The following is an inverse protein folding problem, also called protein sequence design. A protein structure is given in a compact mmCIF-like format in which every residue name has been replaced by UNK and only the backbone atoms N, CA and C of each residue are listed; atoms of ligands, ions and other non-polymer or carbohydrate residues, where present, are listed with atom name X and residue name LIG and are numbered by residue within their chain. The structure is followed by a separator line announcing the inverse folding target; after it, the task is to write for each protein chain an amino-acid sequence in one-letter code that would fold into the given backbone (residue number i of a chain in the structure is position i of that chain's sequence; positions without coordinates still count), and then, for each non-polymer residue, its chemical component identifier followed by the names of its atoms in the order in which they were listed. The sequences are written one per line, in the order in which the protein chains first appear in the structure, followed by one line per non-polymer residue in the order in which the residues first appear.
data_IF_559555568977
#
_entry.id   IF_559555568977
#
_cell.length_a   1.000
_cell.length_b   1.000
_cell.length_c   1.000
_cell.angle_alpha   90.00
_cell.angle_beta   90.00
_cell.angle_gamma   90.00
#
_symmetry.space_group_name_H-M   'P 1'
#
loop_
_entity.id
_entity.type
_entity.pdbx_description
1 polymer ?
#
# COMPACT_ATOMS: atom_id res chain seq x y z
N UNK A 1 -0.11 -16.11 -33.45
CA UNK A 1 -0.06 -16.33 -31.82
C UNK A 1 -0.05 -15.42 -31.24
N UNK A 2 -0.82 -14.96 -30.56
CA UNK A 2 -0.81 -13.75 -29.59
C UNK A 2 -0.67 -13.84 -27.73
N UNK A 3 -0.19 -15.33 -27.71
CA UNK A 3 -0.26 -15.78 -26.17
C UNK A 3 1.35 -15.91 -25.58
N UNK A 4 1.78 -14.54 -24.75
CA UNK A 4 2.52 -15.02 -23.41
C UNK A 4 2.93 -13.29 -22.79
N UNK A 5 2.95 -12.27 -23.48
CA UNK A 5 3.54 -10.80 -23.14
C UNK A 5 2.68 -10.50 -21.61
N UNK A 6 1.20 -10.44 -22.23
CA UNK A 6 0.87 -9.95 -20.85
C UNK A 6 1.06 -10.90 -19.32
N UNK A 7 0.58 -12.22 -19.37
CA UNK A 7 0.87 -13.40 -18.46
C UNK A 7 2.47 -12.93 -17.82
N UNK A 8 3.68 -13.11 -18.95
CA UNK A 8 4.68 -12.83 -18.70
C UNK A 8 5.21 -11.59 -17.76
N UNK A 9 4.60 -10.23 -18.39
CA UNK A 9 4.22 -9.19 -17.74
C UNK A 9 3.64 -9.09 -16.03
N UNK A 10 3.04 -9.72 -16.30
CA UNK A 10 1.69 -9.69 -14.63
C UNK A 10 3.21 -10.80 -13.78
N UNK A 11 3.68 -12.09 -13.69
CA UNK A 11 4.73 -12.48 -13.40
C UNK A 11 5.88 -11.58 -13.36
N UNK A 12 6.51 -10.85 -14.02
CA UNK A 12 7.52 -10.06 -13.64
C UNK A 12 7.23 -8.36 -12.47
N UNK A 13 5.95 -7.73 -13.00
CA UNK A 13 5.07 -7.33 -11.80
C UNK A 13 5.06 -8.05 -10.63
N UNK A 14 4.49 -9.11 -10.57
CA UNK A 14 3.91 -10.24 -9.40
C UNK A 14 5.77 -9.95 -8.73
N UNK A 15 6.53 -10.20 -9.11
CA UNK A 15 8.27 -10.52 -8.99
C UNK A 15 9.23 -9.48 -8.56
N UNK A 16 8.30 -8.66 -9.20
CA UNK A 16 8.89 -6.79 -8.78
C UNK A 16 8.43 -6.45 -7.33
N UNK A 17 7.18 -6.78 -7.05
CA UNK A 17 6.73 -7.12 -5.83
C UNK A 17 7.52 -7.30 -4.84
N UNK A 18 8.62 -8.41 -4.97
CA UNK A 18 9.59 -8.71 -3.90
C UNK A 18 10.31 -7.57 -3.74
N UNK A 19 10.53 -6.52 -4.85
CA UNK A 19 12.37 -5.95 -5.19
C UNK A 19 11.64 -5.22 -3.62
N UNK A 20 13.45 -5.10 -3.26
CA UNK A 20 13.69 -4.22 -1.82
C UNK A 20 14.48 -2.98 -2.06
N UNK A 21 15.03 -3.19 -3.44
CA UNK A 21 15.95 -2.13 -3.89
C UNK A 21 15.58 -0.87 -4.58
N UNK A 22 15.48 0.31 -3.68
CA UNK A 22 15.20 1.82 -4.19
C UNK A 22 15.01 2.00 -5.93
N UNK A 23 16.41 1.85 -6.55
CA UNK A 23 16.17 2.29 -8.11
C UNK A 23 15.48 0.83 -8.80
N UNK A 24 15.21 -0.06 -8.23
CA UNK A 24 14.48 -1.08 -8.90
C UNK A 24 12.71 -0.60 -8.81
N UNK A 25 12.30 -0.16 -7.54
CA UNK A 25 11.14 0.53 -7.18
C UNK A 25 10.50 1.02 -8.03
N UNK A 26 11.87 2.24 -8.29
CA UNK A 26 11.74 3.54 -9.59
C UNK A 26 11.56 3.26 -10.43
N UNK A 27 12.30 1.69 -11.82
CA UNK A 27 12.06 1.47 -12.67
C UNK A 27 10.94 0.90 -12.82
N UNK A 28 10.22 0.10 -11.86
CA UNK A 28 8.46 0.01 -11.96
C UNK A 28 7.54 1.12 -11.74
N UNK A 29 7.80 1.93 -10.71
CA UNK A 29 7.04 2.99 -11.38
C UNK A 29 7.35 4.13 -12.22
N UNK A 30 8.30 4.04 -13.14
CA UNK A 30 8.65 4.53 -14.34
C UNK A 30 7.42 3.89 -15.02
N UNK A 31 7.85 2.60 -15.47
CA UNK A 31 7.05 2.09 -16.23
C UNK A 31 5.15 2.02 -15.99
N UNK A 32 4.63 2.30 -14.65
CA UNK A 32 3.35 2.39 -14.37
C UNK A 32 3.20 3.66 -14.96
N UNK A 33 3.91 4.89 -15.07
CA UNK A 33 3.50 5.87 -15.39
C UNK A 33 3.78 6.38 -16.82
N UNK A 34 4.63 5.17 -17.49
CA UNK A 34 4.32 5.50 -19.15
C UNK A 34 3.54 4.35 -19.91
N UNK A 35 3.97 4.09 -21.13
CA UNK A 35 2.85 3.34 -22.13
C UNK A 35 3.40 2.34 -21.76
N UNK A 36 4.37 1.65 -21.30
CA UNK A 36 5.13 0.44 -21.33
C UNK A 36 3.69 -0.53 -20.11
N UNK A 37 3.24 0.18 -19.52
CA UNK A 37 2.20 -0.95 -19.16
C UNK A 37 0.65 -0.22 -19.45
N UNK A 38 -0.02 -0.99 -20.04
CA UNK A 38 -1.63 -0.84 -20.37
C UNK A 38 -2.51 -0.01 -19.24
N UNK A 39 -3.25 0.67 -19.50
CA UNK A 39 -3.93 1.71 -18.59
C UNK A 39 -4.89 1.43 -17.70
N UNK A 40 -5.45 -0.20 -17.71
CA UNK A 40 -6.08 -0.74 -17.02
C UNK A 40 -5.29 -1.76 -16.38
N UNK A 41 -3.80 -2.18 -16.26
CA UNK A 41 -2.96 -2.83 -15.68
C UNK A 41 -2.14 -1.96 -14.17
N UNK A 42 -2.41 -0.74 -15.28
CA UNK A 42 -1.37 0.38 -13.79
C UNK A 42 -2.05 0.22 -12.04
N UNK A 43 -2.84 0.08 -11.80
CA UNK A 43 -3.48 0.30 -11.09
C UNK A 43 -3.18 -1.16 -10.07
N UNK A 44 -3.21 -2.06 -10.75
CA UNK A 44 -2.65 -3.64 -10.38
C UNK A 44 -1.26 -3.58 -10.27
N UNK A 45 -0.53 -3.17 -10.94
CA UNK A 45 0.58 -3.18 -10.78
C UNK A 45 1.52 -2.41 -9.66
N UNK A 46 0.71 -1.40 -9.24
CA UNK A 46 1.24 -0.70 -8.20
C UNK A 46 0.21 -1.39 -6.95
N UNK A 47 -0.63 -1.96 -7.12
CA UNK A 47 -0.98 -2.79 -5.85
C UNK A 47 -0.36 -4.20 -5.18
N UNK A 48 0.72 -4.49 -6.59
CA UNK A 48 1.61 -5.38 -6.02
C UNK A 48 2.89 -4.82 -5.21
N UNK A 49 3.02 -3.77 -5.71
CA UNK A 49 3.86 -3.03 -4.88
C UNK A 49 3.77 -2.57 -3.60
N UNK A 50 2.55 -2.03 -3.17
CA UNK A 50 1.74 -2.31 -2.40
C UNK A 50 1.84 -3.31 -0.94
N UNK A 51 1.67 -4.36 -1.60
CA UNK A 51 1.69 -5.10 -0.41
C UNK A 51 2.78 -5.72 -0.25
N UNK A 52 3.67 -5.03 -0.28
CA UNK A 52 5.35 -5.17 0.06
C UNK A 52 5.39 -4.17 1.63
N UNK A 53 5.95 -4.57 2.37
CA UNK A 53 6.15 -3.27 3.36
C UNK A 53 7.74 -2.47 2.95
N UNK A 54 8.79 -2.91 2.72
CA UNK A 54 10.04 -2.92 2.03
C UNK A 54 9.45 -1.97 1.45
N UNK A 55 8.70 -1.56 0.10
CA UNK A 55 8.94 -0.25 -0.74
C UNK A 55 7.67 0.64 -0.38
N UNK A 56 7.31 0.71 0.85
CA UNK A 56 6.63 1.53 1.18
C UNK A 56 7.02 3.37 1.20
N UNK A 57 8.09 3.27 1.59
CA UNK A 57 9.29 3.96 2.10
C UNK A 57 9.31 4.50 0.41
N UNK A 58 9.56 3.85 -0.51
CA UNK A 58 10.23 4.19 -1.63
C UNK A 58 9.46 4.76 -2.70
N UNK A 59 8.19 4.12 -2.56
CA UNK A 59 6.93 4.66 -2.71
C UNK A 59 6.54 5.89 -2.53
N UNK A 60 6.67 6.03 -1.25
CA UNK A 60 6.29 7.28 -0.74
C UNK A 60 7.17 8.16 -1.31
N UNK A 61 8.32 8.37 -1.20
CA UNK A 61 9.40 8.88 -1.81
C UNK A 61 8.98 9.27 -3.39
N UNK A 62 9.10 8.13 -4.23
CA UNK A 62 8.64 8.31 -5.73
C UNK A 62 7.17 8.86 -5.79
N UNK A 63 6.32 9.08 -5.60
CA UNK A 63 5.36 9.51 -5.22
C UNK A 63 5.45 10.97 -5.46
N UNK A 64 6.44 11.72 -3.89
CA UNK A 64 6.42 12.83 -3.58
C UNK A 64 7.23 13.78 -4.54
N UNK A 65 7.84 13.25 -5.19
CA UNK A 65 9.35 13.90 -6.44
C UNK A 65 8.70 13.78 -7.17
N UNK A 66 7.64 12.59 -7.92
CA UNK A 66 7.08 12.58 -9.14
C UNK A 66 5.72 12.91 -9.22
N UNK A 67 4.93 13.80 -8.13
CA UNK A 67 3.47 13.51 -8.42
C UNK A 67 3.12 13.95 -9.51
N UNK A 68 3.34 14.99 -10.36
CA UNK A 68 3.40 15.94 -11.32
C UNK A 68 2.92 14.50 -12.97
N UNK A 69 3.87 13.86 -12.78
CA UNK A 69 3.94 12.55 -13.49
C UNK A 69 2.84 11.61 -13.58
N UNK A 70 2.75 11.53 -12.28
CA UNK A 70 1.81 10.42 -11.81
C UNK A 70 0.29 10.73 -12.37
N UNK A 71 0.29 12.07 -11.78
CA UNK A 71 -1.14 13.06 -12.18
C UNK A 71 -1.63 12.64 -13.57
N UNK A 72 -0.33 12.76 -14.60
CA UNK A 72 -0.40 13.15 -16.07
C UNK A 72 -1.32 11.79 -16.50
N UNK A 73 -0.07 10.43 -15.91
CA UNK A 73 -0.14 8.76 -16.59
C UNK A 73 -1.49 8.42 -15.74
N UNK A 74 -2.39 8.88 -14.79
CA UNK A 74 -3.70 8.54 -14.37
C UNK A 74 -4.52 9.66 -14.68
N UNK A 75 -4.00 10.58 -15.18
CA UNK A 75 -5.68 11.56 -15.56
C UNK A 75 -5.49 12.70 -14.24
N UNK A 76 -5.59 12.34 -13.36
CA UNK A 76 -5.81 13.48 -12.02
C UNK A 76 -4.94 13.55 -11.12
N UNK A 77 -5.27 14.86 -10.37
CA UNK A 77 -4.35 14.87 -9.02
C UNK A 77 -5.04 14.25 -7.84
N UNK A 78 -6.19 13.87 -8.55
CA UNK A 78 -7.50 12.53 -7.22
C UNK A 78 -6.95 11.71 -7.62
N UNK A 79 -5.90 10.99 -8.43
CA UNK A 79 -5.18 9.43 -8.57
C UNK A 79 -4.14 9.63 -7.95
N UNK A 80 -3.35 11.21 -7.58
CA UNK A 80 -2.06 11.39 -6.80
C UNK A 80 -2.85 10.95 -5.15
N UNK A 81 -3.69 11.90 -4.87
CA UNK A 81 -4.38 11.83 -3.77
C UNK A 81 -4.72 9.97 -3.53
N UNK A 82 -5.30 9.78 -4.07
CA UNK A 82 -5.65 8.06 -4.04
C UNK A 82 -4.35 7.29 -3.56
N UNK A 83 -3.49 7.36 -4.56
CA UNK A 83 -1.74 6.88 -4.28
C UNK A 83 -1.09 7.27 -3.26
N UNK A 84 -1.46 8.26 -2.44
CA UNK A 84 -1.04 8.18 -0.43
C UNK A 84 -1.94 7.96 0.08
N UNK A 85 -3.04 7.97 0.00
CA UNK A 85 -4.42 6.95 1.30
C UNK A 85 -3.96 5.93 0.57
N UNK A 86 -3.70 4.95 -0.11
CA UNK A 86 -3.31 3.81 0.04
C UNK A 86 -2.16 3.14 0.35
N UNK A 87 -1.24 4.32 0.53
CA UNK A 87 0.04 4.27 0.96
C UNK A 87 -0.04 4.22 2.99
N UNK A 88 -0.85 5.12 3.18
CA UNK A 88 -1.21 6.18 4.46
C UNK A 88 -1.99 4.87 5.30
N UNK A 89 -2.76 3.95 4.27
CA UNK A 89 -3.50 2.46 5.20
C UNK A 89 -2.38 1.55 5.50
N UNK A 90 -1.15 1.88 5.12
CA UNK A 90 -0.28 0.29 5.10
C UNK A 90 1.08 1.21 5.78
N UNK A 91 1.25 2.42 5.75
CA UNK A 91 2.39 2.85 6.65
C UNK A 91 1.98 2.43 8.36
N UNK A 92 3.61 2.40 9.22
CA UNK A 92 3.36 1.88 10.38
C UNK A 92 4.00 2.63 11.32
N UNK A 93 4.57 3.92 10.68
CA UNK A 93 5.58 5.06 11.18
C UNK A 93 4.70 6.17 10.90
N UNK A 94 4.65 7.11 11.97
CA UNK A 94 4.35 8.48 12.13
C UNK A 94 5.17 9.38 11.14
N UNK A 95 6.97 8.99 10.95
CA UNK A 95 7.70 10.15 10.22
C UNK A 95 6.92 9.55 8.89
N UNK A 96 6.72 8.25 8.72
CA UNK A 96 6.46 8.52 6.88
C UNK A 96 4.85 9.00 6.10
N UNK A 97 4.22 8.86 7.63
CA UNK A 97 2.76 9.62 7.60
C UNK A 97 2.94 11.42 7.38
N UNK A 98 3.83 11.99 8.54
CA UNK A 98 4.48 13.14 8.29
C UNK A 98 4.98 14.04 7.11
N UNK A 99 6.02 12.99 6.34
CA UNK A 99 6.45 12.92 5.28
C UNK A 99 5.14 13.25 3.99
N UNK A 100 4.00 12.44 4.32
CA UNK A 100 2.92 12.64 2.99
C UNK A 100 2.56 13.76 3.46
N UNK A 101 1.60 14.19 4.88
CA UNK A 101 0.88 15.14 5.21
C UNK A 101 1.66 16.50 5.06
N UNK A 102 3.07 16.71 5.16
CA UNK A 102 4.19 17.90 5.20
C UNK A 102 3.98 18.16 3.24
N UNK A 103 4.38 17.54 2.65
CA UNK A 103 4.02 17.32 1.23
C UNK A 103 2.84 17.59 0.50
N UNK A 104 1.75 17.54 1.26
CA UNK A 104 0.61 17.72 0.70
C UNK A 104 0.31 19.55 0.81
N UNK A 105 0.44 19.71 2.23
CA UNK A 105 0.37 21.24 3.10
C UNK A 105 1.08 22.16 1.67
N UNK A 106 2.88 21.41 1.67
CA UNK A 106 3.25 22.64 0.66
C UNK A 106 2.71 22.80 -0.67
N UNK A 107 2.07 21.92 -1.27
CA UNK A 107 1.60 21.50 -2.71
C UNK A 107 -0.01 21.91 -2.46
N UNK A 108 -0.96 22.44 -1.10
CA UNK A 108 -2.32 22.19 -1.28
C UNK A 108 -2.78 23.15 -2.57
N UNK A 109 -1.82 24.34 -3.47
CA UNK A 109 -2.70 24.74 -4.48
C UNK A 109 -2.65 24.24 -5.90
N UNK A 110 -1.60 23.56 -6.11
CA UNK A 110 -1.50 22.26 -7.33
C UNK A 110 -2.14 21.38 -6.86
N UNK A 111 -2.18 20.61 -5.61
CA UNK A 111 -3.78 19.70 -5.46
C UNK A 111 -5.01 20.19 -5.55
N UNK A 112 -5.22 21.49 -5.19
CA UNK A 112 -6.72 22.12 -5.11
C UNK A 112 -7.64 20.75 -3.79
N UNK A 113 -8.27 22.10 -3.81
CA UNK A 113 -9.05 21.11 -2.64
C UNK A 113 -9.44 20.37 -2.58
N UNK A 114 -10.01 19.59 -3.19
CA UNK A 114 -10.46 17.76 -3.35
C UNK A 114 -9.45 17.06 -3.27
N UNK A 115 -8.16 17.18 -3.55
CA UNK A 115 -7.21 16.02 -3.57
C UNK A 115 -6.56 16.44 -2.48
N UNK A 116 -5.95 17.57 -2.40
CA UNK A 116 -5.58 18.28 -0.67
C UNK A 116 -6.46 17.67 0.49
N UNK A 117 -8.00 17.95 0.46
CA UNK A 117 -8.94 17.20 1.86
C UNK A 117 -8.84 15.78 1.81
N UNK A 118 -8.77 14.71 0.36
CA UNK A 118 -8.61 13.09 0.89
C UNK A 118 -7.50 12.96 1.06
N UNK A 119 -6.37 13.52 1.26
CA UNK A 119 -5.07 13.14 1.62
C UNK A 119 -5.39 13.64 3.09
N UNK A 120 -5.92 15.10 3.46
CA UNK A 120 -6.03 15.17 5.04
C UNK A 120 -6.76 14.11 5.46
N UNK A 121 -7.89 13.66 5.00
CA UNK A 121 -8.75 12.64 5.35
C UNK A 121 -8.13 11.08 5.70
N UNK A 122 -7.03 10.80 4.44
CA UNK A 122 -6.15 9.66 4.17
C UNK A 122 -5.21 9.84 6.23
N UNK A 123 -4.69 10.92 6.17
CA UNK A 123 -3.81 10.97 7.52
C UNK A 123 -5.18 11.00 8.82
N UNK A 124 -6.15 11.38 8.29
CA UNK A 124 -7.11 11.17 10.32
C UNK A 124 -7.30 9.53 10.11
N UNK A 125 -7.68 9.06 8.93
CA UNK A 125 -7.84 7.91 8.96
C UNK A 125 -6.98 6.78 9.27
N UNK A 126 -5.14 7.41 9.23
CA UNK A 126 -3.87 6.74 9.84
C UNK A 126 -3.74 6.48 11.17
N UNK A 127 -4.53 7.97 11.67
CA UNK A 127 -4.52 7.72 13.32
C UNK A 127 -5.95 7.00 14.08
N UNK A 128 -6.65 7.17 13.18
CA UNK A 128 -7.93 6.41 13.53
C UNK A 128 -7.44 4.68 13.96
N UNK A 129 -6.93 4.22 12.82
CA UNK A 129 -6.43 2.78 12.71
C UNK A 129 -5.55 2.81 13.98
N UNK A 130 -4.63 3.49 13.84
CA UNK A 130 -3.20 3.44 14.75
C UNK A 130 -4.08 3.71 16.57
N UNK A 131 -5.21 4.12 16.69
CA UNK A 131 -5.49 3.65 17.87
C UNK A 131 -6.59 2.70 18.14
N UNK A 132 -7.24 2.14 16.81
CA UNK A 132 -7.66 1.31 17.02
C UNK A 132 -6.77 -0.37 17.18
N UNK A 133 -5.53 -0.51 16.44
CA UNK A 133 -4.81 -1.29 17.11
C UNK A 133 -4.32 -0.83 18.16
N UNK A 134 -4.03 0.12 18.89
CA UNK A 134 -3.65 0.35 20.32
C UNK A 134 -4.35 -0.48 21.23
N UNK A 135 -5.88 0.21 20.86
CA UNK A 135 -6.90 -0.03 22.03
C UNK A 135 -7.03 -1.67 21.88
N UNK A 136 -6.75 -2.57 20.53
CA UNK A 136 -7.82 -3.68 20.82
C UNK A 136 -6.24 -4.83 20.61
N UNK A 137 -5.23 -4.25 20.27
CA UNK A 137 -4.16 -5.29 20.45
C UNK A 137 -4.14 -6.11 21.24
N UNK A 138 -4.52 -6.28 22.67
CA UNK A 138 -4.19 -7.05 23.68
C UNK A 138 -5.19 -8.26 24.23
N UNK A 139 -6.64 -7.52 23.38
CA UNK A 139 -7.66 -8.29 23.51
C UNK A 139 -7.81 -9.63 22.88
N UNK A 140 -7.40 -9.15 21.29
CA UNK A 140 -7.39 -9.70 20.28
C UNK A 140 -6.12 -10.73 19.86
N UNK A 141 -5.09 -10.33 20.62
CA UNK A 141 -3.57 -11.49 21.29
C UNK A 141 -4.03 -12.42 22.23
N UNK A 142 -4.84 -12.12 23.35
CA UNK A 142 -5.38 -12.92 23.72
C UNK A 142 -6.40 -13.81 23.64
N UNK A 143 -7.29 -13.54 22.94
CA UNK A 143 -8.17 -13.79 21.72
C UNK A 143 -7.92 -15.41 20.93
N UNK A 144 -6.23 -14.90 20.25
CA UNK A 144 -5.79 -15.43 19.35
C UNK A 144 -4.67 -16.38 19.94
N UNK A 145 -4.27 -16.49 21.43
CA UNK A 145 -3.25 -16.83 22.17
C UNK A 145 -4.64 -18.01 22.96
N UNK A 146 -5.60 -17.88 23.09
CA UNK A 146 -6.82 -18.68 23.76
C UNK A 146 -7.28 -20.11 22.61
N UNK A 147 -7.34 -19.42 21.41
CA UNK A 147 -7.86 -20.33 20.75
C UNK A 147 -6.44 -21.22 19.58
N UNK A 148 -5.56 -20.72 19.90
CA UNK A 148 -4.23 -21.62 19.37
C UNK A 148 -3.62 -22.81 20.94
N UNK A 149 -3.99 -22.44 21.98
CA UNK A 149 -4.00 -23.54 23.17
C UNK A 149 -5.07 -24.33 23.11
N UNK A 150 -6.57 -24.29 22.41
CA UNK A 150 -7.60 -25.22 22.39
C UNK A 150 -7.48 -25.82 21.25
N UNK A 151 -6.68 -25.46 20.17
CA UNK A 151 -6.37 -26.21 19.23
C UNK A 151 -5.48 -27.47 18.92
N UNK A 152 -4.42 -27.39 20.03
CA UNK A 152 -3.88 -28.59 20.49
C UNK A 152 -4.57 -29.59 20.33
N UNK A 153 -5.29 -29.92 20.21
CA UNK A 153 -6.37 -31.06 20.04
C UNK A 153 -6.51 -31.29 17.96
N UNK A 154 -5.78 -32.48 17.72
CA UNK A 154 -5.52 -33.08 16.30
C UNK A 154 -7.21 -33.11 16.14
N UNK A 155 -7.76 -32.10 15.18
CA UNK A 155 -8.56 -32.42 13.91
C UNK A 155 -9.25 -31.30 13.13
N UNK A 156 -9.02 -30.62 12.27
CA UNK A 156 -9.61 -30.32 11.49
C UNK A 156 -10.39 -29.24 11.16
N UNK A 157 -10.26 -28.39 11.78
CA UNK A 157 -10.46 -26.71 11.35
C UNK A 157 -9.37 -25.62 11.37
N UNK A 158 -8.40 -26.17 10.53
CA UNK A 158 -6.91 -25.29 10.57
C UNK A 158 -6.99 -24.08 9.38
N UNK A 159 -8.02 -24.77 8.16
CA UNK A 159 -7.81 -23.25 6.90
C UNK A 159 -8.02 -22.11 7.44
N UNK A 160 -9.18 -21.90 7.92
CA UNK A 160 -9.89 -20.76 7.98
C UNK A 160 -9.46 -19.28 9.17
N UNK A 161 -8.65 -20.45 10.21
CA UNK A 161 -8.50 -19.65 11.07
C UNK A 161 -6.87 -18.52 10.58
N UNK A 162 -6.07 -19.83 10.42
CA UNK A 162 -4.65 -19.26 10.06
C UNK A 162 -4.75 -18.35 9.08
N UNK A 163 -5.46 -17.92 8.10
CA UNK A 163 -5.24 -16.96 7.33
C UNK A 163 -5.82 -15.47 7.23
N UNK A 164 -6.92 -16.03 8.43
CA UNK A 164 -7.22 -14.15 9.14
C UNK A 164 -6.04 -13.91 10.27
N UNK A 165 -5.03 -14.78 10.59
CA UNK A 165 -4.28 -14.73 11.70
C UNK A 165 -3.13 -14.11 10.64
N UNK A 166 -2.73 -14.67 9.86
CA UNK A 166 -1.70 -13.75 8.69
C UNK A 166 -2.02 -12.75 8.31
N UNK A 167 -3.05 -12.25 7.75
CA UNK A 167 -3.25 -10.52 7.74
C UNK A 167 -3.49 -9.51 8.86
N UNK A 168 -3.97 -10.15 9.64
CA UNK A 168 -4.15 -9.33 11.02
C UNK A 168 -2.36 -9.15 11.69
N UNK A 169 -1.27 -10.19 12.04
CA UNK A 169 -0.10 -10.12 12.53
C UNK A 169 0.55 -9.03 11.06
N UNK A 170 0.48 -9.26 10.35
CA UNK A 170 1.44 -8.51 9.27
C UNK A 170 0.89 -7.00 9.17
N UNK A 171 -0.37 -6.59 9.36
CA UNK A 171 -0.87 -5.45 9.71
C UNK A 171 -0.40 -5.08 11.15
N UNK A 172 0.25 -5.76 12.12
CA UNK A 172 0.45 -5.49 13.54
C UNK A 172 1.93 -5.26 13.78
N UNK A 173 2.88 -6.19 13.05
CA UNK A 173 4.14 -5.76 13.16
C UNK A 173 5.13 -5.17 12.82
#
# INVERSE_FOLDING_TARGET
MSTNMATEQILILQGLGCAQDREQIFKVMDAITSDDIRPQDKNTAFSYLLLNPYTLDHLSEYLRTYYVRWANAHGSYANVASAFNNLLARMKTDEQMWRIRSFAERNEQVFGAAAYNSIQSGVTDYFSNQNFTNKHREVIGGFLDKALAKNNGAGKTTVGILTLVAVIVALLQ
#
